data_IF_791693132796
#
_entry.id   IF_791693132796
#
_cell.length_a   1.000
_cell.length_b   1.000
_cell.length_c   1.000
_cell.angle_alpha   90.00
_cell.angle_beta   90.00
_cell.angle_gamma   90.00
#
_symmetry.space_group_name_H-M   'P 1'
#
loop_
_entity.id
_entity.type
_entity.pdbx_description
1 polymer ?
#
# COMPACT_ATOMS: atom_id res chain seq x y z
N UNK A 1 9.77 34.83 22.44
CA UNK A 1 8.81 34.39 21.63
C UNK A 1 8.73 33.27 22.33
N UNK A 2 7.34 32.84 22.79
CA UNK A 2 6.84 31.51 23.18
C UNK A 2 6.78 30.37 22.38
N UNK A 3 7.72 29.59 22.08
CA UNK A 3 8.08 28.63 21.21
C UNK A 3 6.88 27.53 21.43
N UNK A 4 6.07 27.11 21.07
CA UNK A 4 5.16 25.89 20.68
C UNK A 4 5.95 24.48 21.06
N UNK A 5 4.80 23.89 21.80
CA UNK A 5 5.88 23.13 23.30
C UNK A 5 5.77 21.57 22.38
N UNK A 6 6.89 20.68 22.39
CA UNK A 6 6.94 19.62 21.87
C UNK A 6 5.23 18.59 21.56
N UNK A 7 4.37 18.65 21.91
CA UNK A 7 3.07 18.53 21.95
C UNK A 7 2.35 19.06 21.48
N UNK A 8 1.92 20.19 21.41
CA UNK A 8 1.14 20.98 20.50
C UNK A 8 2.16 21.35 18.78
N UNK A 9 3.78 20.77 18.50
CA UNK A 9 4.02 20.75 17.50
C UNK A 9 3.31 19.51 17.13
N UNK A 10 3.32 18.87 17.70
CA UNK A 10 2.70 17.15 17.26
C UNK A 10 1.50 17.34 16.86
N UNK A 11 0.48 17.88 17.31
CA UNK A 11 -0.69 18.41 17.15
C UNK A 11 -0.47 18.84 16.02
N UNK A 12 -0.09 19.95 16.05
CA UNK A 12 0.21 20.36 14.29
C UNK A 12 -0.23 19.85 13.23
N UNK A 13 1.39 19.01 13.38
CA UNK A 13 1.72 18.38 12.40
C UNK A 13 1.05 17.28 11.92
N UNK A 14 0.17 16.50 13.03
CA UNK A 14 -1.22 15.71 13.12
C UNK A 14 -2.01 16.20 12.19
N UNK A 15 -2.30 17.38 12.39
CA UNK A 15 -3.42 18.14 11.60
C UNK A 15 -2.98 18.38 10.75
N UNK A 16 -1.95 18.86 10.53
CA UNK A 16 -1.84 19.50 9.00
C UNK A 16 -1.64 18.44 7.57
N UNK A 17 -0.94 16.96 8.22
CA UNK A 17 -1.17 15.60 7.90
C UNK A 17 -2.41 15.20 7.63
N UNK A 18 -3.27 15.20 8.32
CA UNK A 18 -4.89 14.91 8.54
C UNK A 18 -5.26 15.75 7.31
N UNK A 19 -5.22 17.15 7.15
CA UNK A 19 -5.91 17.85 6.38
C UNK A 19 -5.14 17.58 4.52
N UNK A 20 -3.95 17.95 4.49
CA UNK A 20 -3.33 16.70 3.28
C UNK A 20 -3.58 16.34 2.84
N UNK A 21 -4.28 14.99 3.57
CA UNK A 21 -4.43 13.42 3.62
C UNK A 21 -6.26 13.38 2.72
N UNK A 22 -6.90 14.68 3.66
CA UNK A 22 -8.08 14.46 3.14
C UNK A 22 -8.45 15.62 1.70
N UNK A 23 -6.92 16.04 1.35
CA UNK A 23 -7.22 16.91 0.26
C UNK A 23 -8.10 18.28 0.46
N UNK A 24 -8.89 18.33 1.59
CA UNK A 24 -9.44 19.84 2.43
C UNK A 24 -8.68 20.63 2.11
N UNK A 25 -8.85 22.18 2.48
CA UNK A 25 -8.51 23.24 2.94
C UNK A 25 -8.73 23.41 4.67
N UNK A 26 -8.34 23.97 5.29
CA UNK A 26 -7.94 23.31 7.05
C UNK A 26 -9.41 24.09 7.31
N UNK A 27 -9.85 25.44 6.59
CA UNK A 27 -11.04 25.69 7.41
C UNK A 27 -12.43 24.53 6.81
N UNK A 28 -12.01 23.72 5.53
CA UNK A 28 -13.09 22.65 5.54
C UNK A 28 -12.96 21.28 6.35
N UNK A 29 -11.96 20.90 7.10
CA UNK A 29 -11.45 20.46 7.91
C UNK A 29 -11.83 20.28 9.31
N UNK A 30 -12.22 21.80 9.32
CA UNK A 30 -12.58 22.16 10.45
C UNK A 30 -14.64 22.30 10.55
N UNK A 31 -14.82 22.28 9.64
CA UNK A 31 -15.94 22.17 9.26
C UNK A 31 -16.59 20.66 9.20
N UNK A 32 -15.84 19.80 9.32
CA UNK A 32 -16.02 18.13 9.18
C UNK A 32 -16.49 17.61 10.31
N UNK A 33 -17.17 17.07 11.02
CA UNK A 33 -17.52 16.26 11.92
C UNK A 33 -16.84 15.93 12.95
N UNK A 34 -16.93 16.05 14.12
CA UNK A 34 -16.30 14.92 15.33
C UNK A 34 -15.63 13.77 15.05
N UNK A 35 -16.29 12.99 14.51
CA UNK A 35 -16.21 11.15 14.20
C UNK A 35 -15.31 11.42 13.03
N UNK A 36 -15.32 12.39 11.79
CA UNK A 36 -14.57 12.22 10.56
C UNK A 36 -13.18 13.15 10.52
N UNK A 37 -13.21 13.95 11.51
CA UNK A 37 -11.79 14.33 12.35
C UNK A 37 -11.01 13.29 13.33
N UNK A 38 -11.43 12.57 13.44
CA UNK A 38 -11.08 11.40 14.50
C UNK A 38 -10.52 10.37 13.24
N UNK A 39 -11.77 10.24 12.31
CA UNK A 39 -11.00 9.02 11.52
C UNK A 39 -9.98 9.73 10.69
N UNK A 40 -9.75 10.71 10.10
CA UNK A 40 -8.33 11.50 8.98
C UNK A 40 -7.00 11.88 10.33
N UNK A 41 -7.56 12.15 11.76
CA UNK A 41 -6.26 12.12 12.61
C UNK A 41 -5.68 11.02 12.95
N UNK A 42 -6.47 9.78 12.62
CA UNK A 42 -6.00 8.24 13.11
C UNK A 42 -4.93 8.04 11.74
N UNK A 43 -5.83 8.23 10.39
CA UNK A 43 -5.16 7.92 9.17
C UNK A 43 -3.81 8.58 9.10
N UNK A 44 -4.16 10.36 9.89
CA UNK A 44 -2.84 11.24 9.90
C UNK A 44 -1.97 10.64 11.47
N UNK A 45 -1.81 9.68 12.02
CA UNK A 45 -1.52 9.09 12.80
C UNK A 45 -0.80 7.76 12.29
N UNK A 46 -1.26 7.10 11.50
CA UNK A 46 -1.07 6.12 10.78
C UNK A 46 0.09 6.54 9.73
N UNK A 47 0.11 7.11 8.68
CA UNK A 47 0.68 7.51 7.93
C UNK A 47 2.11 8.20 8.34
N UNK A 48 2.20 9.06 9.80
CA UNK A 48 3.26 9.42 10.38
C UNK A 48 4.28 8.25 11.10
N UNK A 49 3.08 6.89 11.51
CA UNK A 49 4.05 5.66 11.95
C UNK A 49 4.21 5.25 10.66
N UNK A 50 3.99 4.76 9.87
CA UNK A 50 4.02 4.24 8.45
C UNK A 50 5.62 4.54 7.98
N UNK A 51 6.26 5.95 7.94
CA UNK A 51 6.65 6.91 7.47
C UNK A 51 8.10 6.98 8.75
N UNK A 52 7.59 6.71 9.66
CA UNK A 52 8.94 6.45 10.74
C UNK A 52 9.23 4.86 10.70
N UNK A 53 8.25 4.20 11.04
CA UNK A 53 8.79 2.46 10.09
C UNK A 53 9.13 2.58 8.70
N UNK A 54 9.34 3.31 7.92
CA UNK A 54 10.05 2.99 6.90
C UNK A 54 11.18 3.72 6.81
N UNK A 55 11.17 4.88 7.31
CA UNK A 55 12.81 5.72 7.81
C UNK A 55 13.51 4.54 8.92
N UNK A 56 12.77 3.74 9.64
CA UNK A 56 13.50 2.49 10.50
C UNK A 56 13.95 1.50 9.55
N UNK A 57 13.50 0.99 8.49
CA UNK A 57 13.76 0.01 7.70
C UNK A 57 15.18 0.19 6.58
N UNK A 58 14.80 1.64 6.61
CA UNK A 58 15.98 2.50 5.92
C UNK A 58 17.51 2.57 6.54
N UNK A 59 17.46 2.91 7.71
CA UNK A 59 18.60 3.10 8.82
C UNK A 59 19.21 1.57 9.38
N UNK A 60 17.51 0.76 9.18
CA UNK A 60 18.21 -0.69 9.53
C UNK A 60 18.39 -1.77 8.71
N UNK A 61 18.16 -1.24 7.27
CA UNK A 61 18.70 -2.12 6.79
C UNK A 61 20.26 -1.87 6.46
N UNK A 62 21.25 -1.93 7.61
CA UNK A 62 22.86 -2.21 7.20
C UNK A 62 22.52 -3.79 8.40
N UNK A 63 21.85 -4.01 9.20
CA UNK A 63 22.52 -5.16 10.15
C UNK A 63 21.59 -6.07 10.18
N UNK A 64 20.53 -6.81 9.12
CA UNK A 64 19.66 -7.60 9.19
C UNK A 64 19.32 -8.58 7.97
N UNK A 65 20.66 -8.54 7.18
CA UNK A 65 20.62 -9.30 6.30
C UNK A 65 21.59 -10.37 6.41
N UNK A 66 20.67 -11.45 7.43
CA UNK A 66 20.74 -13.05 7.69
C UNK A 66 19.41 -13.23 7.72
N UNK A 67 19.50 -13.27 6.66
CA UNK A 67 18.48 -14.66 5.79
C UNK A 67 18.85 -15.44 4.69
N UNK A 68 19.62 -16.32 4.91
CA UNK A 68 20.32 -16.79 3.37
C UNK A 68 19.28 -17.25 2.38
N UNK A 69 19.80 -16.49 1.18
CA UNK A 69 19.18 -16.74 0.56
C UNK A 69 19.72 -15.97 -0.87
N UNK A 70 20.92 -16.82 -1.63
CA UNK A 70 21.06 -16.41 -2.72
C UNK A 70 20.94 -15.46 -3.56
N UNK A 71 21.79 -14.13 -4.24
CA UNK A 71 21.69 -13.40 -4.93
C UNK A 71 21.20 -13.48 -6.62
N UNK A 72 20.35 -13.51 -6.70
CA UNK A 72 20.14 -13.43 -8.17
C UNK A 72 18.61 -12.09 -8.53
N UNK A 73 19.72 -11.27 -9.18
CA UNK A 73 18.41 -10.11 -9.40
C UNK A 73 17.44 -11.07 -10.77
N UNK A 74 16.78 -10.14 -10.79
CA UNK A 74 15.75 -9.65 -11.15
C UNK A 74 14.39 -9.37 -10.51
N UNK A 75 14.19 -8.04 -11.18
CA UNK A 75 12.20 -7.45 -10.93
C UNK A 75 11.47 -8.36 -9.90
N UNK A 76 10.64 -7.70 -8.87
CA UNK A 76 9.74 -7.39 -8.31
C UNK A 76 8.19 -8.42 -8.78
N UNK A 77 8.46 -9.85 -9.91
CA UNK A 77 7.24 -10.53 -10.56
C UNK A 77 7.11 -11.04 -8.92
N UNK A 78 5.55 -10.85 -9.15
CA UNK A 78 4.73 -11.46 -7.93
C UNK A 78 5.09 -13.19 -8.35
N UNK A 79 4.96 -13.78 -7.11
CA UNK A 79 4.95 -15.42 -7.78
C UNK A 79 3.53 -15.79 -8.22
N UNK A 80 3.99 -16.09 -9.59
CA UNK A 80 2.75 -16.28 -10.17
C UNK A 80 2.33 -18.24 -10.34
N UNK A 81 3.95 -19.04 -9.49
CA UNK A 81 3.80 -20.18 -9.77
C UNK A 81 2.76 -20.94 -9.31
N UNK A 82 2.06 -21.59 -10.18
CA UNK A 82 0.65 -22.27 -9.66
C UNK A 82 -0.43 -21.96 -10.37
N UNK A 83 -0.38 -19.93 -10.86
CA UNK A 83 -1.81 -19.87 -11.52
C UNK A 83 -1.31 -19.67 -13.07
N UNK A 84 -3.07 -20.09 -13.18
CA UNK A 84 -3.25 -20.27 -14.70
C UNK A 84 -3.08 -18.68 -15.48
N UNK A 85 -2.57 -18.88 -16.44
CA UNK A 85 -2.66 -17.39 -17.25
C UNK A 85 -4.23 -17.57 -18.41
N UNK A 86 -5.31 -16.58 -17.95
CA UNK A 86 -6.31 -16.45 -18.99
C UNK A 86 -6.66 -15.26 -19.20
N UNK A 87 -7.27 -15.44 -20.46
CA UNK A 87 -7.38 -13.65 -21.34
C UNK A 87 -8.70 -13.76 -22.18
N UNK A 88 -9.39 -12.47 -22.03
CA UNK A 88 -10.39 -12.46 -22.45
C UNK A 88 -10.51 -11.25 -22.74
N UNK A 89 -10.89 -10.71 -24.52
CA UNK A 89 -10.19 -9.39 -25.18
C UNK A 89 -9.00 -8.86 -25.19
N UNK A 90 -9.08 -7.99 -24.65
CA UNK A 90 -7.99 -7.32 -24.51
C UNK A 90 -7.23 -7.53 -23.04
N UNK A 91 -8.07 -8.23 -22.23
CA UNK A 91 -7.72 -8.19 -20.84
C UNK A 91 -6.72 -9.79 -20.45
N UNK A 92 -5.43 -9.40 -19.43
CA UNK A 92 -5.00 -10.86 -19.32
C UNK A 92 -4.85 -11.02 -17.73
N UNK A 93 -5.43 -11.77 -17.14
CA UNK A 93 -5.34 -12.42 -15.73
C UNK A 93 -5.12 -13.20 -15.08
N UNK A 94 -4.18 -13.73 -13.99
CA UNK A 94 -3.72 -15.35 -13.31
C UNK A 94 -4.60 -15.53 -12.48
N UNK A 95 -5.19 -16.76 -12.68
CA UNK A 95 -6.30 -17.16 -11.68
C UNK A 95 -6.00 -18.61 -11.13
N UNK A 96 -6.59 -19.04 -9.83
CA UNK A 96 -5.82 -20.27 -9.66
C UNK A 96 -6.95 -21.64 -10.60
N UNK A 97 -6.44 -22.61 -10.57
CA UNK A 97 -6.74 -23.99 -11.22
C UNK A 97 -8.30 -23.83 -10.45
N UNK A 98 -8.56 -23.81 -9.42
CA UNK A 98 -9.87 -24.44 -8.71
C UNK A 98 -11.05 -23.03 -9.28
N UNK A 99 -10.93 -22.10 -9.71
CA UNK A 99 -11.50 -20.80 -10.49
C UNK A 99 -11.91 -20.76 -12.14
N UNK A 100 -10.67 -21.84 -12.44
CA UNK A 100 -10.66 -22.13 -14.00
C UNK A 100 -11.86 -21.99 -14.45
N UNK A 101 -12.75 -23.18 -14.32
CA UNK A 101 -13.42 -23.46 -14.86
C UNK A 101 -15.26 -22.21 -14.80
N UNK A 102 -14.90 -21.20 -13.40
CA UNK A 102 -15.86 -20.42 -13.71
C UNK A 102 -15.39 -19.43 -14.66
N UNK A 103 -13.99 -18.94 -14.45
CA UNK A 103 -13.81 -17.92 -15.47
C UNK A 103 -13.83 -18.37 -17.38
N UNK A 104 -14.11 -19.98 -17.24
CA UNK A 104 -14.41 -20.18 -18.79
C UNK A 104 -15.76 -20.35 -18.96
N UNK A 105 -16.58 -20.00 -17.99
CA UNK A 105 -18.42 -19.73 -18.16
C UNK A 105 -18.19 -18.64 -18.54
N UNK A 106 -17.29 -17.75 -17.77
CA UNK A 106 -17.42 -16.45 -17.94
C UNK A 106 -17.00 -15.85 -19.47
N UNK A 107 -16.55 -16.85 -20.34
CA UNK A 107 -15.53 -16.49 -21.25
C UNK A 107 -14.68 -16.34 -21.79
N UNK A 108 -13.68 -16.60 -20.61
CA UNK A 108 -12.23 -16.29 -20.17
C UNK A 108 -11.97 -17.30 -21.07
N UNK A 109 -10.55 -17.31 -21.91
CA UNK A 109 -9.73 -18.51 -22.65
C UNK A 109 -8.53 -18.91 -21.67
N UNK A 110 -7.86 -20.16 -21.91
CA UNK A 110 -6.34 -20.63 -21.03
C UNK A 110 -5.49 -19.83 -21.95
N UNK A 111 -4.46 -19.11 -21.78
CA UNK A 111 -3.36 -18.57 -22.65
C UNK A 111 -2.20 -19.48 -22.03
N UNK A 112 -2.07 -20.90 -23.00
CA UNK A 112 -1.22 -21.92 -22.59
C UNK A 112 0.18 -21.01 -23.24
N UNK A 113 0.88 -20.80 -22.39
CA UNK A 113 2.48 -20.48 -22.97
C UNK A 113 2.97 -21.26 -23.48
N UNK A 114 3.39 -20.45 -24.50
CA UNK A 114 4.66 -21.84 -25.35
C UNK A 114 5.41 -22.52 -24.59
N UNK A 115 5.31 -24.07 -24.73
CA UNK A 115 5.79 -24.77 -24.29
C UNK A 115 7.47 -24.41 -24.63
N UNK A 116 8.39 -24.66 -23.84
CA UNK A 116 10.22 -24.42 -24.48
C UNK A 116 10.65 -25.66 -24.34
#
# INVERSE_FOLDING_TARGET
>A
MAGLTKEQKAVKALRDKAVELSGLSVEDFDKLGEQERADWAKSAQDALNLKAANAQLTSGQAAASVTKSNPKTKEDEPDYSGLVKVKQGAGELYVHPTCLEDHQRLGWQVEDLPKA
#
